data_IF_191926350681
#
_entry.id   IF_191926350681
#
_cell.length_a   1.000
_cell.length_b   1.000
_cell.length_c   1.000
_cell.angle_alpha   90.00
_cell.angle_beta   90.00
_cell.angle_gamma   90.00
#
_symmetry.space_group_name_H-M   'P 1'
#
loop_
_entity.id
_entity.type
_entity.pdbx_description
1 polymer ?
#
# COMPACT_ATOMS: atom_id res chain seq x y z
N UNK A 1 -7.25 -3.38 22.63
CA UNK A 1 -7.45 -3.68 21.31
C UNK A 1 -9.35 -3.53 21.26
N UNK A 2 -9.59 -2.93 20.43
CA UNK A 2 -10.86 -2.29 20.12
C UNK A 2 -11.53 -3.85 19.05
N UNK A 3 -11.70 -4.58 19.08
CA UNK A 3 -11.74 -6.40 19.02
C UNK A 3 -13.02 -6.17 17.66
N UNK A 4 -13.89 -5.22 17.47
CA UNK A 4 -14.77 -4.87 16.56
C UNK A 4 -13.83 -4.25 15.29
N UNK A 5 -13.14 -3.57 15.48
CA UNK A 5 -12.07 -3.22 14.26
C UNK A 5 -11.94 -4.69 13.47
N UNK A 6 -10.95 -5.01 14.08
CA UNK A 6 -10.55 -6.29 13.40
C UNK A 6 -11.41 -7.35 12.78
N UNK A 7 -12.68 -7.58 12.89
CA UNK A 7 -13.47 -8.08 12.14
C UNK A 7 -13.52 -7.36 10.84
N UNK A 8 -13.66 -6.03 10.58
CA UNK A 8 -13.58 -4.85 9.78
C UNK A 8 -12.61 -5.19 8.72
N UNK A 9 -11.60 -6.15 9.09
CA UNK A 9 -9.92 -5.89 8.29
C UNK A 9 -10.17 -6.48 7.11
N UNK A 10 -9.51 -7.07 6.07
CA UNK A 10 -9.32 -7.11 4.79
C UNK A 10 -8.17 -9.25 5.58
N UNK A 11 -7.73 -9.11 6.71
CA UNK A 11 -6.99 -10.14 7.30
C UNK A 11 -7.97 -10.92 8.03
N UNK A 12 -9.12 -10.46 8.71
CA UNK A 12 -9.85 -11.20 9.52
C UNK A 12 -11.31 -11.21 8.88
N UNK A 13 -11.55 -10.85 7.41
CA UNK A 13 -12.92 -10.77 6.81
C UNK A 13 -13.54 -12.23 7.07
N UNK A 14 -14.62 -11.91 7.63
CA UNK A 14 -15.64 -13.56 7.66
C UNK A 14 -14.95 -14.18 8.90
N UNK A 15 -14.35 -13.61 9.80
CA UNK A 15 -13.72 -14.08 11.17
C UNK A 15 -15.00 -13.56 12.31
N UNK A 16 -15.62 -14.25 13.23
CA UNK A 16 -16.19 -13.65 14.19
C UNK A 16 -15.11 -13.48 15.34
N UNK A 17 -15.02 -12.49 16.30
CA UNK A 17 -14.55 -11.74 17.83
C UNK A 17 -13.56 -13.42 18.49
N UNK A 18 -13.98 -14.45 18.38
CA UNK A 18 -14.09 -15.64 19.31
C UNK A 18 -12.77 -16.08 18.79
N UNK A 19 -13.59 -16.70 16.93
CA UNK A 19 -12.32 -16.61 15.84
C UNK A 19 -11.17 -15.97 15.99
N UNK A 20 -11.16 -15.13 16.11
CA UNK A 20 -10.16 -13.71 16.09
C UNK A 20 -8.93 -13.89 17.49
N UNK A 21 -9.73 -13.93 18.64
CA UNK A 21 -9.38 -14.30 19.69
C UNK A 21 -7.99 -16.01 19.77
N UNK A 22 -8.72 -17.05 19.39
CA UNK A 22 -8.12 -17.80 18.91
C UNK A 22 -7.23 -17.79 17.64
N UNK A 23 -7.19 -17.53 16.54
CA UNK A 23 -5.87 -16.76 15.26
C UNK A 23 -4.99 -15.90 16.49
N UNK A 24 -4.99 -14.80 17.15
CA UNK A 24 -4.17 -14.11 17.76
C UNK A 24 -2.83 -14.92 19.21
N UNK A 25 -3.98 -16.16 19.48
CA UNK A 25 -3.35 -16.86 20.36
C UNK A 25 -2.08 -17.85 19.48
N UNK A 26 -2.72 -18.16 18.53
CA UNK A 26 -1.90 -19.40 17.74
C UNK A 26 -0.76 -17.99 16.40
N UNK A 27 -1.37 -17.16 15.94
CA UNK A 27 -0.25 -16.50 15.40
C UNK A 27 0.56 -15.18 16.41
N UNK A 28 0.74 -15.22 17.75
CA UNK A 28 1.32 -14.68 18.59
C UNK A 28 1.49 -12.85 18.56
N UNK A 29 -0.10 -12.95 18.41
CA UNK A 29 -0.44 -11.66 18.32
C UNK A 29 -0.39 -10.40 19.20
N UNK A 30 0.67 -9.68 18.90
CA UNK A 30 1.19 -8.48 19.48
C UNK A 30 1.22 -7.18 19.55
N UNK A 31 0.52 -6.31 20.24
CA UNK A 31 0.12 -4.94 20.27
C UNK A 31 1.59 -4.17 20.69
N UNK A 32 2.14 -3.09 19.50
CA UNK A 32 3.04 -1.88 20.15
C UNK A 32 2.81 -0.78 19.63
N UNK A 33 2.81 -0.12 20.44
CA UNK A 33 2.63 1.23 20.22
C UNK A 33 3.95 2.09 19.73
N UNK A 34 3.98 3.27 18.70
CA UNK A 34 4.60 3.71 17.98
C UNK A 34 5.00 5.35 18.12
N UNK A 35 5.51 6.19 18.58
CA UNK A 35 5.62 7.59 17.96
C UNK A 35 5.92 7.87 16.52
N UNK A 36 5.50 8.74 16.14
CA UNK A 36 5.74 9.47 15.13
C UNK A 36 7.40 10.10 14.29
N UNK A 37 7.61 9.02 13.88
CA UNK A 37 8.90 9.28 13.11
C UNK A 37 9.89 7.78 13.38
N UNK A 38 9.22 7.07 14.66
CA UNK A 38 10.04 5.55 14.82
C UNK A 38 9.76 4.84 13.71
N UNK A 39 11.09 3.83 13.99
CA UNK A 39 11.14 3.41 12.53
C UNK A 39 10.90 2.00 12.81
N UNK A 40 9.99 1.43 12.73
CA UNK A 40 9.41 -0.39 12.91
C UNK A 40 10.36 -1.15 12.17
N UNK A 41 11.02 -1.40 11.07
CA UNK A 41 11.77 -1.92 10.54
C UNK A 41 12.78 -1.17 9.62
N UNK A 42 14.31 -1.72 9.49
CA UNK A 42 15.33 -0.98 8.80
C UNK A 42 15.11 -1.81 7.06
N UNK A 43 15.57 -1.21 6.32
CA UNK A 43 15.81 -1.75 5.39
C UNK A 43 17.45 -2.76 6.13
N UNK A 44 17.89 -3.71 5.09
CA UNK A 44 18.57 -5.03 5.70
C UNK A 44 17.87 -5.64 6.97
N UNK A 45 16.94 -5.87 7.48
CA UNK A 45 16.80 -6.43 8.62
C UNK A 45 15.89 -7.69 7.78
N UNK A 46 15.86 -9.05 8.47
CA UNK A 46 15.12 -10.15 8.12
C UNK A 46 14.43 -10.45 8.71
N UNK A 47 12.97 -10.23 8.72
CA UNK A 47 11.52 -10.27 9.71
C UNK A 47 10.87 -11.72 9.51
N UNK A 48 10.66 -11.90 10.94
CA UNK A 48 9.48 -12.94 10.76
C UNK A 48 7.95 -12.58 11.32
N UNK A 49 7.70 -11.31 11.81
CA UNK A 49 6.51 -10.57 12.26
C UNK A 49 5.86 -9.68 11.18
N UNK A 50 4.87 -9.95 10.26
CA UNK A 50 4.43 -9.01 10.08
C UNK A 50 3.84 -8.02 10.74
N UNK A 51 3.43 -6.87 10.22
CA UNK A 51 2.40 -6.09 10.99
C UNK A 51 1.15 -5.39 10.31
N UNK A 52 0.29 -5.29 10.76
CA UNK A 52 -1.28 -4.86 10.87
C UNK A 52 -1.24 -3.05 11.66
N UNK A 53 -1.46 -1.83 10.75
CA UNK A 53 -2.01 -1.08 11.60
C UNK A 53 -3.49 -1.03 12.26
N UNK A 54 -3.58 -0.52 13.09
CA UNK A 54 -4.48 -0.54 14.01
C UNK A 54 -5.10 0.63 14.28
N UNK A 55 -4.06 1.71 14.22
CA UNK A 55 -4.59 3.39 14.20
C UNK A 55 -3.46 3.88 14.07
N UNK A 56 -2.96 5.03 13.08
CA UNK A 56 -2.27 6.13 12.60
C UNK A 56 -1.65 5.49 11.00
N UNK A 57 -0.66 6.24 10.88
CA UNK A 57 -0.28 5.82 9.60
C UNK A 57 1.09 5.47 9.34
N UNK A 58 1.77 4.28 8.45
CA UNK A 58 2.87 4.04 8.23
C UNK A 58 3.72 4.03 6.91
N UNK A 59 4.32 4.84 6.72
CA UNK A 59 4.89 5.30 5.37
C UNK A 59 5.98 4.08 4.78
N UNK A 60 6.25 3.10 3.83
CA UNK A 60 7.31 2.54 3.03
C UNK A 60 8.30 3.51 2.69
N UNK A 61 9.64 3.67 3.65
CA UNK A 61 10.40 4.45 2.83
C UNK A 61 11.63 3.92 1.56
N UNK A 62 11.93 4.31 0.57
CA UNK A 62 13.43 3.99 0.08
C UNK A 62 14.76 5.31 0.51
N UNK A 63 15.44 4.75 1.36
CA UNK A 63 16.60 5.42 0.88
C UNK A 63 17.44 5.29 0.18
N UNK A 64 18.25 5.49 -0.57
CA UNK A 64 19.12 5.77 -1.87
C UNK A 64 20.54 5.93 -1.10
N UNK A 65 22.03 5.76 -1.50
CA UNK A 65 23.01 5.34 -1.08
C UNK A 65 23.03 7.07 -0.92
N UNK A 66 23.05 7.95 -1.39
CA UNK A 66 22.85 9.73 -1.50
C UNK A 66 22.44 10.32 -0.40
N UNK A 67 21.07 9.40 0.50
CA UNK A 67 20.21 10.55 1.62
C UNK A 67 19.06 10.89 0.88
N UNK A 68 18.71 10.39 -0.43
CA UNK A 68 17.31 10.72 -0.82
C UNK A 68 16.49 9.78 -0.56
N UNK A 69 15.38 10.39 0.57
CA UNK A 69 14.11 9.57 0.59
C UNK A 69 12.78 9.33 -0.12
N UNK A 70 12.74 8.25 -1.13
CA UNK A 70 11.23 8.48 -1.45
C UNK A 70 10.29 7.36 -0.69
N UNK A 71 8.92 8.35 -0.44
CA UNK A 71 8.20 7.10 0.48
C UNK A 71 7.78 6.20 -1.32
N UNK A 72 7.32 5.32 -0.86
CA UNK A 72 6.70 4.10 -1.66
C UNK A 72 5.29 4.09 -2.17
N UNK A 73 5.17 4.11 -0.74
CA UNK A 73 3.54 3.76 -0.20
C UNK A 73 3.16 4.18 1.38
N UNK A 74 1.98 4.12 1.33
CA UNK A 74 1.44 4.67 2.89
C UNK A 74 0.53 3.57 3.18
N UNK A 75 0.48 3.22 4.28
CA UNK A 75 -0.22 1.78 5.00
C UNK A 75 -1.24 2.50 5.97
N UNK A 76 -2.55 2.69 5.98
CA UNK A 76 -3.59 2.92 7.12
C UNK A 76 -4.16 1.62 7.77
N UNK A 77 -4.87 2.27 8.80
CA UNK A 77 -5.79 1.16 9.94
C UNK A 77 -6.22 0.17 8.98
N UNK A 78 -6.13 -1.05 9.48
CA UNK A 78 -6.23 -2.26 8.72
C UNK A 78 -5.94 -2.94 7.69
N UNK A 79 -5.03 -2.30 7.18
CA UNK A 79 -3.64 -2.69 6.31
C UNK A 79 -2.47 -3.58 6.77
N UNK A 80 -1.82 -4.55 6.03
CA UNK A 80 -0.94 -5.21 6.86
C UNK A 80 0.51 -4.33 6.27
N UNK A 81 1.58 -4.95 6.54
CA UNK A 81 3.45 -4.51 5.62
C UNK A 81 3.96 -5.59 6.45
N UNK A 82 5.10 -5.59 5.41
CA UNK A 82 6.33 -6.56 5.44
C UNK A 82 6.05 -8.09 5.27
N UNK A 83 4.61 -7.95 4.87
CA UNK A 83 4.29 -9.76 4.43
C UNK A 83 4.72 -10.35 3.85
N UNK A 84 5.39 -9.79 2.79
CA UNK A 84 6.04 -10.07 1.13
C UNK A 84 7.42 -10.60 2.30
N UNK A 85 7.94 -10.22 2.80
CA UNK A 85 9.54 -10.39 3.35
C UNK A 85 9.19 -11.11 4.29
N UNK A 86 8.33 -11.26 5.41
CA UNK A 86 7.74 -12.36 6.72
C UNK A 86 7.73 -13.50 6.13
N UNK A 87 7.10 -13.54 5.06
CA UNK A 87 6.39 -15.14 4.16
C UNK A 87 7.97 -15.42 3.42
N UNK A 88 8.93 -15.08 3.32
CA UNK A 88 10.17 -15.12 2.51
C UNK A 88 10.85 -15.38 3.56
N UNK A 89 11.42 -16.36 4.05
CA UNK A 89 12.17 -17.01 5.15
C UNK A 89 13.77 -16.17 4.45
N UNK A 90 14.35 -15.30 5.40
CA UNK A 90 15.63 -14.85 4.60
C UNK A 90 16.01 -13.64 3.80
N UNK A 91 14.52 -13.15 3.49
CA UNK A 91 14.62 -12.02 2.47
C UNK A 91 14.65 -10.79 3.26
N UNK A 92 15.85 -9.82 3.15
CA UNK A 92 16.30 -8.58 3.97
C UNK A 92 14.73 -7.52 3.11
N UNK A 93 14.43 -6.91 3.84
CA UNK A 93 14.03 -5.74 3.30
C UNK A 93 14.96 -4.82 2.79
N UNK A 94 14.08 -4.32 1.72
CA UNK A 94 14.88 -3.16 0.92
C UNK A 94 14.49 -1.65 1.22
N UNK A 95 13.73 -1.78 1.92
CA UNK A 95 12.97 -0.13 2.48
C UNK A 95 12.85 -0.59 4.00
N UNK A 96 12.96 1.19 4.29
CA UNK A 96 12.05 1.06 5.93
C UNK A 96 10.81 1.64 6.02
N UNK A 97 10.81 0.98 7.36
CA UNK A 97 9.25 0.81 7.58
C UNK A 97 8.89 2.43 8.54
N UNK A 98 8.25 2.95 8.57
CA UNK A 98 8.23 4.31 9.56
C UNK A 98 7.02 4.55 9.60
N UNK A 99 6.80 5.49 10.83
CA UNK A 99 5.60 5.94 11.29
C UNK A 99 5.54 7.13 11.07
N UNK A 100 4.07 7.74 10.06
CA UNK A 100 4.18 9.11 9.86
C UNK A 100 3.15 9.81 11.12
N UNK A 101 2.86 9.47 11.76
CA UNK A 101 2.20 9.48 13.10
C UNK A 101 2.41 8.50 14.45
N UNK A 102 2.04 9.02 15.66
CA UNK A 102 1.73 7.91 16.29
C UNK A 102 0.76 7.11 15.90
N UNK A 103 1.40 5.74 16.30
CA UNK A 103 0.67 4.24 15.29
C UNK A 103 0.57 3.01 16.36
N UNK A 104 -0.17 2.87 16.07
CA UNK A 104 -0.74 1.34 16.84
C UNK A 104 -0.87 -0.07 15.93
N UNK A 105 0.24 -0.87 16.57
CA UNK A 105 0.81 -1.65 15.54
C UNK A 105 0.39 -2.97 16.13
N UNK A 106 -0.57 -4.48 15.48
CA UNK A 106 -0.49 -5.44 15.53
C UNK A 106 0.61 -6.24 14.73
N UNK A 107 1.56 -6.90 15.44
CA UNK A 107 2.42 -7.97 15.08
C UNK A 107 2.03 -9.51 14.74
N UNK A 108 2.19 -10.49 14.06
CA UNK A 108 1.40 -11.42 13.68
C UNK A 108 3.12 -12.41 13.00
N UNK A 109 3.26 -13.25 13.66
CA UNK A 109 4.37 -14.64 13.10
C UNK A 109 3.87 -15.36 11.80
N UNK A 110 4.26 -14.74 10.53
CA UNK A 110 4.00 -14.96 9.61
C UNK A 110 4.12 -16.49 9.31
N UNK A 111 5.31 -17.05 9.72
CA UNK A 111 5.78 -18.54 9.35
C UNK A 111 4.40 -19.13 10.07
N UNK A 112 4.10 -18.77 11.13
CA UNK A 112 2.68 -19.45 12.00
C UNK A 112 1.31 -19.67 11.21
N UNK A 113 1.34 -18.99 10.10
CA UNK A 113 0.11 -18.96 9.25
C UNK A 113 0.74 -20.04 8.16
N UNK A 114 2.07 -20.12 7.94
CA UNK A 114 2.07 -21.02 6.63
C UNK A 114 2.06 -22.47 7.48
N UNK A 115 2.46 -22.58 8.55
CA UNK A 115 2.71 -23.70 8.98
C UNK A 115 1.49 -24.71 9.55
N UNK A 116 1.47 -25.58 9.49
CA UNK A 116 -0.16 -26.43 9.44
C UNK A 116 -0.04 -26.47 11.34
N UNK A 117 -1.10 -25.80 11.51
CA UNK A 117 -1.55 -25.99 13.16
C UNK A 117 -1.59 -27.71 13.45
N UNK A 118 -1.35 -27.91 14.39
CA UNK A 118 -1.51 -29.43 14.59
C UNK A 118 -3.25 -29.74 15.25
N UNK A 119 -4.52 -28.63 15.43
CA UNK A 119 -5.31 -28.68 15.26
C UNK A 119 -6.13 -28.63 14.00
N UNK A 120 -5.48 -28.67 12.95
CA UNK A 120 -6.22 -28.74 11.48
C UNK A 120 -7.05 -27.27 11.33
N UNK A 121 -6.92 -26.38 12.31
CA UNK A 121 -7.88 -25.18 12.59
C UNK A 121 -8.22 -24.62 11.18
N UNK A 122 -9.94 -24.63 11.00
CA UNK A 122 -10.10 -24.09 9.75
C UNK A 122 -9.80 -22.32 9.64
N UNK A 123 -9.70 -22.12 10.65
CA UNK A 123 -8.98 -20.59 10.79
C UNK A 123 -7.92 -20.04 10.25
N UNK A 124 -6.94 -21.35 10.21
CA UNK A 124 -5.06 -20.77 9.37
C UNK A 124 -5.78 -20.96 7.29
N UNK A 125 -6.84 -21.60 7.14
CA UNK A 125 -7.45 -21.78 5.94
C UNK A 125 -7.89 -19.86 5.52
N UNK A 126 -8.55 -19.51 6.14
CA UNK A 126 -9.30 -19.02 5.94
C UNK A 126 -8.19 -17.29 6.19
N UNK A 127 -7.51 -17.21 7.11
CA UNK A 127 -6.05 -16.12 6.71
C UNK A 127 -5.37 -16.23 5.71
N UNK A 128 -4.58 -17.65 5.53
CA UNK A 128 -4.01 -17.57 4.11
C UNK A 128 -4.79 -16.85 3.15
N UNK A 129 -6.18 -17.68 3.17
CA UNK A 129 -7.02 -16.75 1.74
C UNK A 129 -6.57 -15.68 1.94
N UNK A 130 -7.20 -14.45 3.25
CA UNK A 130 -7.10 -13.27 3.29
C UNK A 130 -6.05 -12.54 2.98
N UNK A 131 -4.89 -12.95 3.42
CA UNK A 131 -3.62 -12.82 3.10
C UNK A 131 -3.09 -12.63 2.30
N UNK A 132 -3.37 -14.13 0.83
CA UNK A 132 -3.19 -14.09 0.19
C UNK A 132 -4.23 -12.99 -0.82
N UNK A 133 -5.33 -12.84 -0.57
CA UNK A 133 -5.86 -11.93 -1.22
C UNK A 133 -5.63 -10.38 -0.95
N UNK A 134 -4.55 -10.08 -0.01
CA UNK A 134 -4.33 -8.31 0.39
C UNK A 134 -3.20 -8.62 -0.69
N UNK A 135 -2.09 -9.35 -0.61
CA UNK A 135 -1.03 -10.02 -0.89
C UNK A 135 -1.43 -9.54 -2.76
N UNK A 136 -1.65 -10.34 -2.79
CA UNK A 136 -2.51 -10.03 -4.61
C UNK A 136 -3.48 -8.63 -5.33
N UNK A 137 -3.75 -8.16 -4.06
CA UNK A 137 -4.42 -6.86 -4.62
C UNK A 137 -2.93 -6.03 -4.49
N UNK A 138 -2.05 -5.81 -3.34
CA UNK A 138 -0.64 -5.23 -3.13
C UNK A 138 0.00 -5.62 -4.73
N UNK A 139 -0.24 -6.37 -5.24
CA UNK A 139 0.37 -6.82 -6.84
C UNK A 139 0.60 -6.64 -7.73
N UNK A 140 -1.08 -6.69 -7.80
CA UNK A 140 -1.68 -5.73 -8.69
C UNK A 140 -1.65 -4.04 -8.58
N UNK A 141 -1.73 -3.46 -7.62
CA UNK A 141 -1.20 -2.11 -7.56
C UNK A 141 0.00 -1.91 -7.76
N UNK A 142 0.74 -2.52 -7.74
CA UNK A 142 2.74 -2.56 -8.09
C UNK A 142 2.42 -2.69 -9.26
N UNK A 143 1.86 -3.80 -10.02
CA UNK A 143 1.72 -4.11 -11.51
C UNK A 143 1.20 -2.87 -12.27
N UNK A 144 0.35 -2.51 -11.92
CA UNK A 144 -0.10 -1.16 -12.32
C UNK A 144 0.48 0.22 -12.57
N UNK A 145 0.94 0.81 -11.41
CA UNK A 145 2.68 1.37 -11.48
C UNK A 145 3.61 1.32 -12.24
N UNK A 146 3.71 0.31 -12.52
CA UNK A 146 5.10 -0.42 -13.67
C UNK A 146 4.16 0.30 -14.67
N UNK A 147 2.99 -0.17 -14.80
CA UNK A 147 2.57 0.53 -16.86
C UNK A 147 2.45 2.02 -16.33
N UNK A 148 1.79 2.16 -15.63
CA UNK A 148 1.97 4.06 -15.31
C UNK A 148 3.01 4.47 -15.56
N UNK A 149 4.38 4.13 -15.25
CA UNK A 149 5.49 5.08 -15.41
C UNK A 149 6.59 4.18 -16.42
N UNK A 150 5.91 3.11 -17.08
CA UNK A 150 6.90 2.51 -18.38
C UNK A 150 7.16 3.20 -19.56
N UNK A 151 5.95 4.34 -19.81
CA UNK A 151 6.26 5.16 -20.94
C UNK A 151 7.43 5.97 -20.72
N UNK A 152 8.22 6.33 -21.50
CA UNK A 152 9.20 7.11 -21.96
C UNK A 152 9.66 8.66 -21.65
N UNK A 153 8.23 8.96 -21.58
CA UNK A 153 7.58 10.73 -21.94
C UNK A 153 6.67 10.70 -20.70
N UNK A 154 6.97 12.26 -19.90
CA UNK A 154 6.08 12.91 -19.09
C UNK A 154 4.42 12.26 -18.97
N UNK A 155 4.56 12.52 -20.52
CA UNK A 155 3.16 13.08 -21.38
C UNK A 155 2.40 11.75 -21.19
N UNK A 156 3.65 10.78 -21.75
CA UNK A 156 2.64 9.04 -21.50
C UNK A 156 2.63 8.56 -20.54
N UNK A 157 3.16 9.36 -19.31
CA UNK A 157 2.69 8.48 -17.92
C UNK A 157 1.56 9.11 -17.09
N UNK A 158 1.58 10.63 -17.76
CA UNK A 158 0.48 11.27 -17.11
C UNK A 158 -0.96 10.80 -17.69
N UNK A 159 -0.85 10.24 -19.40
CA UNK A 159 -2.28 9.85 -20.39
C UNK A 159 -2.41 8.22 -19.18
N UNK A 160 -1.42 7.22 -19.39
CA UNK A 160 -1.45 6.58 -19.17
C UNK A 160 -2.18 5.84 -17.45
N UNK A 161 -1.72 6.88 -16.27
CA UNK A 161 -2.58 7.22 -15.15
C UNK A 161 -4.01 7.16 -15.14
N UNK A 162 -4.08 8.50 -15.89
CA UNK A 162 -5.54 9.15 -16.02
C UNK A 162 -6.34 7.98 -17.08
N UNK A 163 -6.14 7.62 -18.04
CA UNK A 163 -6.94 6.59 -18.34
C UNK A 163 -7.74 5.44 -17.27
N UNK A 164 -6.25 5.07 -16.87
CA UNK A 164 -7.05 4.42 -15.70
C UNK A 164 -7.83 4.04 -15.09
N UNK A 165 -7.57 5.33 -14.44
CA UNK A 165 -8.59 6.47 -13.66
C UNK A 165 -9.99 6.49 -14.20
N UNK A 166 -9.78 7.44 -15.21
CA UNK A 166 -11.26 7.07 -15.96
C UNK A 166 -11.81 5.74 -16.25
N UNK A 167 -11.10 4.68 -16.60
CA UNK A 167 -11.56 3.14 -16.81
C UNK A 167 -12.38 2.51 -15.34
N UNK A 168 -11.51 2.74 -14.90
CA UNK A 168 -12.56 2.48 -12.95
C UNK A 168 -13.51 3.48 -12.81
N UNK A 169 -13.36 4.39 -12.57
CA UNK A 169 -13.89 5.62 -12.32
C UNK A 169 -15.75 5.21 -13.50
N UNK A 170 -15.66 4.48 -14.63
CA UNK A 170 -16.58 4.84 -15.22
C UNK A 170 -16.93 5.91 -15.97
N UNK A 171 -16.23 7.06 -15.92
CA UNK A 171 -16.28 8.11 -16.38
C UNK A 171 -15.20 9.31 -16.54
N UNK A 172 -14.40 10.02 -17.84
CA UNK A 172 -14.04 10.66 -18.19
C UNK A 172 -13.64 11.88 -16.91
N UNK A 173 -14.34 12.37 -16.00
CA UNK A 173 -14.55 13.38 -15.11
C UNK A 173 -14.22 12.45 -13.90
N UNK A 174 -13.11 13.23 -13.20
CA UNK A 174 -13.16 12.12 -11.56
C UNK A 174 -11.69 12.78 -10.94
N UNK A 175 -11.57 12.74 -9.80
CA UNK A 175 -10.27 13.03 -8.79
C UNK A 175 -9.83 12.37 -8.32
N UNK A 176 -8.78 12.42 -8.22
CA UNK A 176 -7.47 11.70 -7.92
C UNK A 176 -6.83 11.71 -6.47
N UNK A 177 -6.44 10.93 -5.44
CA UNK A 177 -6.40 10.86 -4.21
C UNK A 177 -4.62 11.70 -4.42
N UNK A 178 -4.22 11.96 -5.19
CA UNK A 178 -2.97 12.67 -5.02
C UNK A 178 -2.79 14.43 -5.44
N UNK A 179 -2.10 14.79 -4.29
CA UNK A 179 -1.49 16.46 -4.69
C UNK A 179 -0.53 16.41 -5.78
N UNK A 180 -0.35 17.67 -6.40
CA UNK A 180 0.83 17.48 -7.26
C UNK A 180 2.55 16.92 -7.16
N UNK A 181 2.66 17.34 -6.01
CA UNK A 181 4.12 16.69 -5.57
C UNK A 181 3.77 14.82 -5.21
N UNK A 182 2.83 14.47 -5.11
CA UNK A 182 2.74 12.83 -4.58
C UNK A 182 2.18 12.62 -5.62
N UNK A 183 1.59 13.16 -7.26
CA UNK A 183 1.80 12.46 -8.68
C UNK A 183 2.56 12.39 -9.29
N UNK A 184 3.58 12.98 -8.95
CA UNK A 184 5.26 13.35 -9.86
C UNK A 184 5.79 12.43 -9.17
N UNK A 185 5.98 11.90 -7.43
CA UNK A 185 6.29 10.96 -6.72
C UNK A 185 5.62 9.48 -7.66
N UNK A 186 4.91 9.46 -7.56
CA UNK A 186 4.12 8.40 -8.36
C UNK A 186 4.60 8.32 -10.02
N UNK A 187 4.09 8.98 -10.47
CA UNK A 187 4.78 8.91 -11.74
C UNK A 187 6.26 8.66 -11.87
N UNK A 188 7.07 8.87 -10.80
CA UNK A 188 8.48 8.35 -11.05
C UNK A 188 9.06 9.88 -11.57
N UNK A 189 8.78 11.36 -12.31
CA UNK A 189 8.98 12.91 -12.39
C UNK A 189 9.47 13.83 -11.58
N UNK A 190 9.62 15.05 -11.96
CA UNK A 190 9.98 15.95 -11.51
C UNK A 190 8.71 16.91 -11.41
N UNK A 191 8.42 17.72 -10.07
CA UNK A 191 7.16 18.16 -10.01
C UNK A 191 7.25 19.49 -11.19
N UNK A 192 8.37 20.08 -10.95
CA UNK A 192 8.52 21.11 -12.28
C UNK A 192 7.99 20.62 -13.55
N UNK A 193 8.71 19.18 -13.78
CA UNK A 193 8.05 18.86 -15.45
C UNK A 193 6.80 18.62 -15.63
N UNK A 194 6.42 17.57 -14.77
CA UNK A 194 4.54 17.56 -14.39
C UNK A 194 3.70 18.31 -14.77
N UNK A 195 4.11 19.52 -13.87
CA UNK A 195 2.93 20.69 -14.14
C UNK A 195 3.40 21.33 -15.22
N UNK A 196 4.75 21.74 -15.89
CA UNK A 196 4.62 21.99 -17.13
C UNK A 196 4.04 21.37 -18.22
N UNK A 197 4.01 19.97 -18.18
CA UNK A 197 3.68 19.26 -19.35
C UNK A 197 2.12 19.40 -19.34
N UNK A 198 1.44 19.06 -17.83
CA UNK A 198 0.28 18.86 -17.51
C UNK A 198 -0.18 20.73 -18.08
N UNK A 199 0.28 21.59 -18.15
CA UNK A 199 -0.32 22.93 -18.59
C UNK A 199 -0.29 22.94 -20.38
N UNK A 200 1.08 22.05 -21.12
CA UNK A 200 0.74 22.19 -22.31
C UNK A 200 -0.39 21.37 -22.37
N UNK A 201 -0.64 19.55 -21.91
CA UNK A 201 -1.81 19.19 -22.39
C UNK A 201 -2.70 19.32 -22.29
N UNK A 202 -3.15 20.90 -21.38
CA UNK A 202 -4.28 21.64 -21.22
C UNK A 202 -4.55 22.93 -22.50
N UNK A 203 -3.27 23.33 -23.33
CA UNK A 203 -3.31 24.07 -24.32
C UNK A 203 -3.39 23.15 -25.41
N UNK A 204 -3.10 21.58 -25.21
CA UNK A 204 -3.18 20.86 -26.41
C UNK A 204 -4.27 20.26 -26.88
N UNK A 205 -5.59 21.15 -25.63
CA UNK A 205 -6.84 20.17 -25.66
C UNK A 205 -7.24 19.02 -25.25
N UNK A 206 -6.36 18.46 -24.71
CA UNK A 206 -6.46 16.59 -24.45
C UNK A 206 -6.70 16.72 -22.97
N UNK A 207 -6.70 17.51 -22.15
CA UNK A 207 -7.55 17.20 -20.14
C UNK A 207 -8.18 18.93 -20.00
N UNK A 208 -9.02 18.85 -19.09
CA UNK A 208 -9.20 19.89 -18.09
C UNK A 208 -8.04 19.52 -16.89
N UNK A 209 -7.67 20.33 -15.88
CA UNK A 209 -7.16 20.22 -14.51
C UNK A 209 -7.27 21.25 -13.65
N UNK A 210 -7.59 20.86 -12.70
CA UNK A 210 -7.96 21.83 -11.22
C UNK A 210 -7.71 21.18 -10.07
N UNK A 211 -6.49 21.38 -9.86
CA UNK A 211 -5.97 20.77 -8.36
C UNK A 211 -5.97 19.67 -8.74
N UNK A 212 -6.51 18.53 -7.91
CA UNK A 212 -6.81 17.23 -8.44
C UNK A 212 -8.00 16.52 -8.97
N UNK A 213 -8.58 17.61 -9.61
CA UNK A 213 -9.68 17.33 -10.00
C UNK A 213 -9.61 17.01 -12.09
N UNK A 214 -10.16 16.04 -12.41
CA UNK A 214 -9.41 15.96 -13.81
C UNK A 214 -10.82 15.56 -14.69
N UNK A 215 -10.33 16.47 -16.17
CA UNK A 215 -11.30 16.02 -17.31
C UNK A 215 -10.57 15.31 -18.39
N UNK A 216 -10.73 14.42 -18.80
CA UNK A 216 -10.60 13.64 -20.41
C UNK A 216 -11.37 14.23 -21.21
N UNK A 217 -10.66 14.62 -22.06
CA UNK A 217 -11.59 15.49 -23.60
C UNK A 217 -11.06 14.34 -24.43
N UNK A 218 -10.72 13.08 -24.47
CA UNK A 218 -10.90 12.07 -25.78
C UNK A 218 -12.15 11.24 -25.74
N UNK A 219 -12.33 11.11 -26.64
CA UNK A 219 -13.29 9.83 -26.49
C UNK A 219 -13.01 8.54 -26.22
N UNK A 220 -13.42 8.04 -24.87
CA UNK A 220 -14.04 6.64 -24.26
C UNK A 220 -14.46 5.66 -25.56
N UNK A 221 -13.98 5.61 -26.42
CA UNK A 221 -14.22 4.22 -26.97
C UNK A 221 -13.99 3.06 -26.54
#
# INVERSE_FOLDING_TARGET
MKENFLEKTILFRGTDLEEIKGMLKCLQGTERHFKKGEIIYHCGDTVRFMGMVLSGTVHIESNDFWGNKSILDGIGPGQVFAETYACVPGEPLMVDVVTAEDTDVLFLDANRIMTTCSNACEHHAKLIRNLLMASAQKNLNLSRRIFHTAPKSIRGRILSYLSDQASRQGSPEFDIPFNRQQLADYLNVERSALSNELSKMQKDGLITAKKNHFFLKGDID
#
